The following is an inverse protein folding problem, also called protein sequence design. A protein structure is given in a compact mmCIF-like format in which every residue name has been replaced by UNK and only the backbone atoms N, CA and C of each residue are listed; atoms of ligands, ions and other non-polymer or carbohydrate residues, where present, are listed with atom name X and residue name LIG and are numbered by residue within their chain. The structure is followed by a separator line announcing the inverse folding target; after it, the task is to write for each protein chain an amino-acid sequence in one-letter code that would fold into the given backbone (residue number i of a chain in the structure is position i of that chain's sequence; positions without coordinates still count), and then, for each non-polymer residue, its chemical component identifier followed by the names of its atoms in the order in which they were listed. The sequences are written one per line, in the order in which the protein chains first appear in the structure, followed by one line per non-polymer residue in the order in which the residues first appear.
data_IF_072163793701
#
_entry.id   IF_072163793701
#
_cell.length_a   1.000
_cell.length_b   1.000
_cell.length_c   1.000
_cell.angle_alpha   90.00
_cell.angle_beta   90.00
_cell.angle_gamma   90.00
#
_symmetry.space_group_name_H-M   'P 1'
#
loop_
_entity.id
_entity.type
_entity.pdbx_description
1 polymer ?
#
# COMPACT_ATOMS: atom_id res chain seq x y z
N UNK A 1 -6.63 0.04 -25.96
CA UNK A 1 -7.66 0.88 -25.33
C UNK A 1 -8.67 0.08 -24.47
N UNK A 2 -9.04 0.12 -23.19
CA UNK A 2 -10.24 -0.81 -22.37
C UNK A 2 -11.52 0.03 -23.60
N UNK A 3 -12.45 -0.99 -23.86
CA UNK A 3 -13.37 0.07 -24.05
C UNK A 3 -14.19 0.21 -23.23
N UNK A 4 -14.41 -0.31 -21.61
CA UNK A 4 -15.36 -0.32 -20.85
C UNK A 4 -14.87 1.06 -19.69
N UNK A 5 -13.66 1.24 -20.17
CA UNK A 5 -13.19 2.32 -18.60
C UNK A 5 -13.07 4.14 -19.38
N UNK A 6 -13.54 4.78 -18.74
CA UNK A 6 -13.01 6.05 -19.12
C UNK A 6 -12.03 6.66 -17.76
N UNK A 7 -10.94 6.76 -18.40
CA UNK A 7 -9.64 7.05 -17.44
C UNK A 7 -9.72 8.59 -17.95
N UNK A 8 -8.47 9.10 -16.56
CA UNK A 8 -8.83 10.75 -16.59
C UNK A 8 -9.96 11.94 -16.12
N UNK A 9 -10.97 10.49 -15.67
CA UNK A 9 -12.69 11.31 -15.31
C UNK A 9 -12.58 10.76 -14.21
N UNK A 10 -12.68 12.07 -13.31
CA UNK A 10 -13.41 11.93 -11.65
C UNK A 10 -14.67 11.82 -11.62
N UNK A 11 -15.45 11.14 -11.05
CA UNK A 11 -17.07 11.14 -10.64
C UNK A 11 -17.04 12.19 -9.81
N UNK A 12 -17.57 13.48 -9.90
CA UNK A 12 -17.49 14.47 -8.90
C UNK A 12 -19.18 14.39 -7.85
N UNK A 13 -20.27 14.33 -8.27
CA UNK A 13 -21.46 13.86 -7.94
C UNK A 13 -22.04 12.38 -8.49
N UNK A 14 -22.77 11.93 -7.53
CA UNK A 14 -23.93 10.58 -7.80
C UNK A 14 -25.20 11.00 -7.27
N UNK A 15 -25.98 11.27 -7.77
CA UNK A 15 -27.32 10.85 -7.31
C UNK A 15 -28.41 10.17 -7.43
N UNK A 16 -29.11 10.07 -6.52
CA UNK A 16 -30.14 8.42 -6.82
C UNK A 16 -31.89 9.17 -7.41
N UNK A 17 -32.01 9.11 -8.37
CA UNK A 17 -33.56 9.36 -9.10
C UNK A 17 -34.34 9.04 -8.74
N UNK A 18 -35.32 8.79 -7.43
CA UNK A 18 -36.52 8.13 -7.20
C UNK A 18 -37.69 7.83 -8.00
N UNK A 19 -37.40 8.76 -8.73
CA UNK A 19 -38.86 8.54 -9.65
C UNK A 19 -38.55 7.47 -11.26
N UNK A 20 -37.12 7.19 -11.26
CA UNK A 20 -36.67 6.55 -12.41
C UNK A 20 -36.34 5.60 -12.03
N UNK A 21 -35.81 5.36 -10.57
CA UNK A 21 -35.07 3.96 -10.04
C UNK A 21 -33.83 3.86 -10.21
N UNK A 22 -33.39 5.28 -10.59
CA UNK A 22 -31.88 5.26 -10.90
C UNK A 22 -31.11 6.18 -10.28
N UNK A 23 -29.49 6.02 -11.18
CA UNK A 23 -28.28 7.31 -10.54
C UNK A 23 -28.01 8.06 -11.09
N UNK A 24 -27.92 9.15 -11.02
CA UNK A 24 -27.58 10.21 -12.21
C UNK A 24 -26.38 10.52 -11.60
N UNK A 25 -25.17 10.51 -12.60
CA UNK A 25 -23.98 10.78 -12.62
C UNK A 25 -22.88 11.63 -12.94
N UNK A 26 -22.16 12.69 -12.45
CA UNK A 26 -21.59 13.95 -13.48
C UNK A 26 -20.05 13.67 -12.90
N UNK A 27 -19.06 14.31 -13.67
CA UNK A 27 -17.90 13.99 -13.77
C UNK A 27 -17.33 15.32 -14.09
N UNK A 28 -16.10 15.49 -13.95
CA UNK A 28 -15.49 16.72 -13.74
C UNK A 28 -15.01 17.52 -15.64
N UNK A 29 -15.23 16.19 -16.25
CA UNK A 29 -15.22 16.12 -18.17
C UNK A 29 -16.18 17.20 -18.39
N UNK A 30 -17.33 16.78 -17.69
CA UNK A 30 -18.61 17.90 -17.75
C UNK A 30 -19.61 16.18 -18.53
N UNK A 31 -18.98 15.14 -18.57
CA UNK A 31 -19.90 14.33 -19.02
C UNK A 31 -20.59 13.80 -18.20
N UNK A 32 -22.01 13.26 -18.35
CA UNK A 32 -23.37 12.15 -17.60
C UNK A 32 -23.27 11.36 -17.86
N UNK A 33 -23.77 10.11 -16.87
CA UNK A 33 -24.12 8.89 -16.92
C UNK A 33 -25.05 8.72 -16.43
N UNK A 34 -26.08 7.84 -16.88
CA UNK A 34 -27.59 7.22 -15.69
C UNK A 34 -27.01 5.75 -15.39
N UNK A 35 -27.23 5.08 -14.67
CA UNK A 35 -27.29 3.82 -14.12
C UNK A 35 -28.44 2.80 -13.31
N UNK A 36 -28.88 2.03 -13.15
CA UNK A 36 -29.36 1.08 -12.36
C UNK A 36 -28.52 1.12 -11.30
N UNK A 37 -27.36 0.62 -10.88
CA UNK A 37 -26.71 0.08 -10.15
C UNK A 37 -25.33 1.18 -9.80
N UNK A 38 -25.11 1.67 -8.82
CA UNK A 38 -23.90 2.44 -8.60
C UNK A 38 -23.05 1.59 -7.72
N UNK A 39 -21.43 0.93 -8.51
CA UNK A 39 -21.10 0.18 -7.85
C UNK A 39 -19.30 0.95 -7.31
N UNK A 40 -19.25 1.07 -6.01
CA UNK A 40 -18.46 1.89 -5.85
C UNK A 40 -17.09 1.14 -5.56
N UNK A 41 -16.10 1.06 -6.37
CA UNK A 41 -14.56 0.52 -6.21
C UNK A 41 -13.96 1.56 -5.75
N UNK A 42 -13.63 2.71 -5.15
CA UNK A 42 -12.71 3.78 -4.74
C UNK A 42 -11.38 3.66 -4.26
N UNK A 43 -11.42 2.46 -3.34
CA UNK A 43 -10.36 1.94 -2.60
C UNK A 43 -10.52 2.53 -1.23
N UNK A 44 -9.89 1.72 -0.48
CA UNK A 44 -10.03 2.52 1.47
C UNK A 44 -8.77 3.07 1.66
N UNK A 45 -7.50 3.35 0.88
CA UNK A 45 -6.49 4.71 0.56
C UNK A 45 -6.18 5.39 -0.25
N UNK A 46 -6.94 5.55 -0.48
CA UNK A 46 -7.31 6.39 -2.05
C UNK A 46 -6.85 8.03 -1.86
N UNK A 47 -7.69 9.08 -0.89
CA UNK A 47 -7.70 10.06 -0.34
C UNK A 47 -6.50 10.42 0.28
N UNK A 48 -5.22 11.24 0.20
CA UNK A 48 -4.28 11.48 0.92
C UNK A 48 -4.45 12.56 2.08
N UNK A 49 -4.23 11.92 3.13
CA UNK A 49 -4.44 12.64 4.06
C UNK A 49 -3.33 13.84 3.74
N UNK A 50 -3.40 15.15 3.39
CA UNK A 50 -2.13 16.14 3.33
C UNK A 50 -2.18 16.66 4.64
N UNK A 51 -0.55 17.07 5.28
CA UNK A 51 -0.28 17.69 6.31
C UNK A 51 -0.23 19.69 6.40
N UNK A 52 -1.11 20.07 6.64
CA UNK A 52 -1.34 21.77 6.85
C UNK A 52 0.16 21.96 8.32
N UNK A 53 1.17 22.12 7.76
CA UNK A 53 2.07 22.49 8.21
C UNK A 53 2.61 23.93 8.61
N UNK A 54 2.48 25.00 9.55
CA UNK A 54 2.49 26.43 8.82
C UNK A 54 4.03 26.76 8.39
N UNK A 55 3.72 27.27 7.24
CA UNK A 55 5.11 27.72 6.23
C UNK A 55 5.24 26.79 5.51
N UNK A 56 4.75 26.06 5.39
CA UNK A 56 5.34 24.66 4.06
C UNK A 56 5.32 25.21 2.81
N UNK A 57 4.54 26.18 2.38
CA UNK A 57 4.46 27.37 0.92
C UNK A 57 6.03 27.83 0.71
N UNK A 58 6.34 28.25 1.86
CA UNK A 58 7.69 28.99 1.45
C UNK A 58 8.79 27.98 1.56
N UNK A 59 8.76 26.63 1.79
CA UNK A 59 9.86 25.68 1.15
C UNK A 59 10.45 25.83 -0.40
N UNK A 60 11.66 26.33 -0.43
CA UNK A 60 12.33 26.29 -2.16
C UNK A 60 12.41 24.91 -2.51
N UNK A 61 12.81 24.28 -1.78
CA UNK A 61 12.82 22.68 -2.34
C UNK A 61 11.66 21.95 -2.58
N UNK A 62 12.43 20.58 -3.33
CA UNK A 62 11.12 19.87 -3.94
C UNK A 62 10.40 19.11 -2.64
N UNK A 63 9.19 18.98 -3.11
CA UNK A 63 8.21 18.58 -2.13
C UNK A 63 7.07 18.06 -2.29
N UNK A 64 6.73 16.59 -2.12
CA UNK A 64 5.85 15.70 -2.76
C UNK A 64 5.20 15.00 -1.50
N UNK A 65 3.43 14.90 -1.27
CA UNK A 65 2.94 13.31 -1.09
C UNK A 65 3.16 12.18 -1.78
N UNK A 66 3.63 10.93 -0.62
CA UNK A 66 4.11 9.76 -1.63
C UNK A 66 3.27 9.44 -2.71
N UNK A 67 1.88 9.79 -2.26
CA UNK A 67 0.95 9.14 -3.73
C UNK A 67 0.86 9.93 -4.71
N UNK A 68 1.74 11.18 -4.39
CA UNK A 68 1.22 11.85 -5.54
C UNK A 68 3.15 11.88 -6.51
N UNK A 69 3.51 10.96 -6.18
CA UNK A 69 4.90 11.70 -6.42
C UNK A 69 5.37 11.33 -7.42
N UNK A 70 6.31 12.28 -8.06
CA UNK A 70 6.69 12.62 -9.82
C UNK A 70 7.05 11.11 -9.67
N UNK A 71 6.45 11.09 -11.39
CA UNK A 71 6.67 9.53 -11.93
C UNK A 71 7.97 9.66 -13.46
N UNK A 72 8.81 8.78 -13.69
CA UNK A 72 9.80 9.16 -14.64
C UNK A 72 8.61 9.46 -16.26
N UNK A 73 9.47 9.84 -16.73
CA UNK A 73 8.60 10.76 -17.99
C UNK A 73 8.12 9.12 -18.76
N UNK A 74 8.96 8.22 -18.85
CA UNK A 74 8.18 6.52 -19.62
C UNK A 74 7.02 6.38 -18.86
N UNK A 75 6.84 6.65 -18.11
CA UNK A 75 5.01 6.33 -17.16
C UNK A 75 5.68 5.08 -16.15
N UNK A 76 6.99 4.72 -16.04
CA UNK A 76 7.33 3.67 -15.55
C UNK A 76 8.16 3.82 -13.97
N UNK A 77 7.54 3.67 -13.15
CA UNK A 77 8.70 4.43 -11.44
C UNK A 77 8.54 5.30 -11.16
N UNK A 78 9.46 5.90 -10.39
CA UNK A 78 9.78 6.81 -9.68
C UNK A 78 10.25 8.25 -10.65
N UNK A 79 10.32 8.85 -10.74
CA UNK A 79 11.54 10.28 -11.52
C UNK A 79 12.47 9.96 -10.59
N UNK A 80 12.35 10.19 -9.45
CA UNK A 80 14.06 9.87 -8.32
C UNK A 80 14.55 8.66 -8.06
N UNK A 81 15.39 8.18 -8.41
CA UNK A 81 16.09 6.89 -7.86
C UNK A 81 17.12 7.15 -7.39
N UNK A 82 17.76 8.56 -7.55
CA UNK A 82 19.34 8.85 -6.76
C UNK A 82 19.24 10.08 -6.15
N UNK A 83 19.42 9.66 -5.09
CA UNK A 83 19.41 11.69 -4.13
C UNK A 83 20.90 11.98 -3.10
N UNK A 84 21.77 11.47 -4.24
CA UNK A 84 23.64 12.09 -4.00
C UNK A 84 23.13 13.54 -4.23
N UNK A 85 23.94 14.15 -3.19
CA UNK A 85 24.25 16.07 -3.40
C UNK A 85 23.16 16.12 -2.45
N UNK A 86 21.57 15.53 -2.14
CA UNK A 86 20.45 15.82 -1.33
C UNK A 86 20.55 16.08 0.47
N UNK A 87 20.12 16.43 0.99
CA UNK A 87 19.45 16.48 2.06
C UNK A 87 18.06 15.96 2.34
N UNK A 88 17.41 15.28 2.60
CA UNK A 88 16.28 14.49 2.43
C UNK A 88 15.56 14.65 4.15
N UNK A 89 14.13 15.18 4.05
CA UNK A 89 13.20 15.19 5.24
C UNK A 89 12.13 14.04 4.35
N UNK A 90 11.86 13.00 5.03
CA UNK A 90 10.70 12.20 5.35
C UNK A 90 9.48 12.47 6.41
N UNK A 91 8.60 12.86 6.17
CA UNK A 91 7.64 13.10 7.31
C UNK A 91 6.79 11.66 7.70
N UNK A 92 6.89 10.98 8.59
CA UNK A 92 5.72 9.66 8.61
C UNK A 92 6.66 8.57 8.41
N UNK A 93 6.37 7.89 9.83
CA UNK A 93 6.79 6.53 9.38
C UNK A 93 5.97 5.19 9.39
N UNK A 94 4.75 5.55 8.38
CA UNK A 94 4.11 3.91 8.61
C UNK A 94 4.52 3.39 7.59
N UNK A 95 3.94 2.53 6.80
CA UNK A 95 4.45 1.56 5.61
C UNK A 95 4.74 2.14 4.67
N UNK A 96 4.64 2.96 4.15
CA UNK A 96 5.46 3.72 3.16
C UNK A 96 6.24 4.73 3.37
N UNK A 97 6.93 5.06 4.45
CA UNK A 97 7.69 5.79 5.09
C UNK A 97 8.71 4.66 5.46
N UNK A 98 8.65 3.81 6.15
CA UNK A 98 9.59 2.50 6.50
C UNK A 98 10.37 2.46 4.91
N UNK A 99 9.58 2.18 4.08
CA UNK A 99 9.96 1.83 2.29
C UNK A 99 10.70 2.87 1.62
N UNK A 100 10.28 4.35 1.94
CA UNK A 100 10.74 5.59 1.48
C UNK A 100 12.44 5.97 1.96
N UNK A 101 12.16 5.84 3.70
CA UNK A 101 13.30 5.85 4.14
C UNK A 101 14.42 4.45 3.48
N UNK A 102 14.62 3.87 3.70
CA UNK A 102 15.38 2.26 3.34
C UNK A 102 15.73 2.86 2.01
N UNK A 103 15.17 3.36 0.74
CA UNK A 103 15.25 3.57 -0.24
C UNK A 103 16.20 4.66 -0.73
N UNK A 104 16.08 5.57 0.25
CA UNK A 104 16.35 6.84 0.13
C UNK A 104 17.83 7.17 1.22
N UNK A 105 17.63 6.53 2.30
CA UNK A 105 18.87 6.23 2.65
C UNK A 105 20.24 5.84 2.23
N UNK A 106 20.11 5.06 1.34
CA UNK A 106 21.14 4.31 0.54
C UNK A 106 22.39 5.49 -0.51
N UNK A 107 21.37 6.55 -0.90
CA UNK A 107 22.09 7.43 -1.86
C UNK A 107 22.06 9.26 -1.31
N UNK A 108 21.14 9.61 -0.39
CA UNK A 108 21.12 11.03 0.19
C UNK A 108 22.44 11.19 0.96
N UNK A 109 23.29 12.08 0.78
CA UNK A 109 23.74 12.88 1.63
C UNK A 109 23.28 13.29 3.35
N UNK A 110 22.33 13.38 3.55
CA UNK A 110 21.92 13.44 5.19
C UNK A 110 20.28 12.70 4.97
N UNK A 111 19.90 11.99 5.40
CA UNK A 111 18.26 12.11 5.97
C UNK A 111 17.73 12.06 7.36
N UNK A 112 17.28 13.12 7.17
CA UNK A 112 15.84 13.54 8.23
C UNK A 112 14.75 12.85 8.28
N UNK A 113 14.37 12.17 9.65
CA UNK A 113 13.20 11.28 9.60
C UNK A 113 12.08 11.60 10.66
N UNK A 114 11.67 12.89 10.67
CA UNK A 114 10.19 13.15 11.10
C UNK A 114 9.15 12.34 11.87
N UNK A 115 9.50 12.13 12.98
CA UNK A 115 8.45 10.55 13.62
C UNK A 115 7.55 11.00 15.01
N UNK A 116 5.91 10.73 14.40
CA UNK A 116 5.62 11.48 15.50
C UNK A 116 5.45 9.95 16.60
N UNK A 117 4.79 8.73 16.00
CA UNK A 117 4.96 7.51 16.36
C UNK A 117 5.49 6.64 15.97
N UNK A 118 6.44 6.05 16.84
CA UNK A 118 7.04 4.86 16.00
C UNK A 118 6.20 3.02 15.79
N UNK A 119 6.51 2.76 14.79
CA UNK A 119 5.55 1.46 14.20
C UNK A 119 6.10 0.36 14.83
N UNK A 120 5.77 -0.48 14.78
CA UNK A 120 6.16 -2.13 14.93
C UNK A 120 6.51 -3.00 13.95
N UNK A 121 8.11 -2.76 13.01
CA UNK A 121 8.10 -3.24 11.92
C UNK A 121 8.75 -4.96 11.79
N UNK A 122 8.40 -5.77 11.47
CA UNK A 122 9.29 -7.06 11.13
C UNK A 122 9.53 -7.20 10.46
N UNK A 123 11.11 -8.00 9.54
CA UNK A 123 11.59 -7.81 8.41
C UNK A 123 10.52 -8.78 7.44
N UNK A 124 10.19 -8.41 6.26
CA UNK A 124 9.61 -9.33 5.37
C UNK A 124 10.49 -10.52 4.10
N UNK A 125 11.66 -10.70 4.84
CA UNK A 125 12.28 -11.44 3.86
C UNK A 125 12.32 -11.68 2.61
N UNK A 126 12.23 -10.38 1.89
CA UNK A 126 11.84 -11.06 0.57
C UNK A 126 13.32 -11.42 -0.25
N UNK A 127 12.91 -12.13 -1.07
CA UNK A 127 14.18 -12.39 -2.18
C UNK A 127 13.06 -13.52 -3.56
N UNK A 128 14.37 -13.38 -4.18
CA UNK A 128 14.12 -13.57 -5.88
C UNK A 128 12.91 -15.14 -5.73
N UNK A 129 11.99 -15.58 -6.62
CA UNK A 129 11.93 -16.57 -7.13
C UNK A 129 12.12 -17.38 -7.87
N UNK A 130 12.94 -18.22 -7.92
CA UNK A 130 13.33 -18.90 -8.86
C UNK A 130 12.21 -19.77 -9.88
N UNK A 131 12.75 -20.29 -10.94
CA UNK A 131 11.82 -21.35 -12.28
C UNK A 131 11.42 -22.00 -11.65
N UNK A 132 11.62 -22.80 -10.39
CA UNK A 132 11.24 -24.37 -10.24
C UNK A 132 10.31 -23.72 -8.79
N UNK A 133 10.82 -23.14 -8.18
CA UNK A 133 9.74 -22.54 -6.87
C UNK A 133 8.37 -22.10 -7.54
N UNK A 134 8.24 -20.99 -8.87
CA UNK A 134 7.23 -20.39 -9.32
C UNK A 134 6.64 -21.71 -10.41
N UNK A 135 7.16 -22.53 -10.61
CA UNK A 135 6.11 -23.77 -11.11
C UNK A 135 5.75 -24.70 -9.98
N UNK A 136 6.46 -24.62 -8.90
CA UNK A 136 5.75 -24.98 -7.67
C UNK A 136 4.86 -24.30 -6.79
N UNK A 137 4.56 -23.14 -6.78
CA UNK A 137 3.91 -22.10 -6.61
C UNK A 137 2.50 -22.29 -7.69
N UNK A 138 2.71 -22.49 -8.58
CA UNK A 138 1.55 -22.84 -10.16
C UNK A 138 0.92 -24.12 -9.73
N UNK A 139 1.58 -25.03 -9.52
CA UNK A 139 0.67 -25.99 -9.49
C UNK A 139 0.07 -26.15 -7.99
N UNK A 140 0.47 -25.43 -7.31
CA UNK A 140 -0.14 -25.05 -5.83
C UNK A 140 -2.10 -24.62 -5.38
N UNK A 141 -1.68 -23.75 -6.76
CA UNK A 141 -2.77 -22.56 -6.44
C UNK A 141 -3.94 -22.93 -6.72
N UNK A 142 -4.63 -24.30 -6.53
CA UNK A 142 -5.79 -24.37 -6.17
C UNK A 142 -6.17 -24.16 -4.97
N UNK A 143 -5.12 -24.99 -4.05
CA UNK A 143 -5.19 -25.05 -2.68
C UNK A 143 -4.60 -24.00 -1.72
N UNK A 144 -4.18 -23.25 -2.51
CA UNK A 144 -3.24 -21.88 -2.31
C UNK A 144 -4.65 -21.12 -1.92
N UNK A 145 -5.59 -20.89 -2.72
CA UNK A 145 -6.91 -20.44 -3.20
C UNK A 145 -7.48 -20.92 -2.11
N UNK A 146 -7.84 -21.81 -1.75
CA UNK A 146 -8.88 -22.43 -0.97
C UNK A 146 -8.21 -22.20 0.64
N UNK A 147 -7.31 -21.89 1.00
CA UNK A 147 -6.85 -21.68 2.29
C UNK A 147 -6.87 -20.29 2.29
N UNK A 148 -6.57 -19.20 1.42
CA UNK A 148 -6.78 -17.84 1.35
C UNK A 148 -8.05 -17.48 1.90
N UNK A 149 -9.40 -18.22 0.88
CA UNK A 149 -10.65 -18.46 1.23
C UNK A 149 -11.68 -18.74 2.60
N UNK A 150 -10.93 -19.66 3.46
CA UNK A 150 -11.11 -20.22 4.62
C UNK A 150 -10.29 -19.18 5.97
N UNK A 151 -9.30 -18.66 5.72
CA UNK A 151 -8.36 -17.74 6.30
C UNK A 151 -9.30 -16.68 6.95
N UNK A 152 -8.57 -16.03 7.88
CA UNK A 152 -9.26 -15.23 8.73
C UNK A 152 -8.87 -13.54 7.49
N UNK A 153 -7.49 -13.52 7.03
CA UNK A 153 -7.00 -12.33 6.45
C UNK A 153 -6.40 -12.23 5.20
N UNK A 154 -7.72 -13.75 4.32
CA UNK A 154 -7.11 -14.08 3.15
C UNK A 154 -5.95 -14.42 2.78
N UNK A 155 -4.93 -14.65 4.01
CA UNK A 155 -3.54 -15.17 3.50
C UNK A 155 -3.36 -16.66 3.21
N UNK A 156 -1.87 -17.30 3.09
CA UNK A 156 -1.82 -18.82 3.26
C UNK A 156 -1.42 -19.10 4.63
N UNK A 157 -1.41 -18.01 5.60
CA UNK A 157 -1.66 -18.52 6.99
C UNK A 157 -2.72 -18.06 7.35
N UNK A 158 -2.48 -18.63 8.86
CA UNK A 158 -3.88 -18.39 9.91
C UNK A 158 -2.97 -18.14 11.27
N UNK A 159 -4.25 -18.08 12.28
CA UNK A 159 -3.80 -17.94 13.60
C UNK A 159 -3.33 -18.87 14.51
N UNK A 160 -2.47 -18.92 15.54
CA UNK A 160 -2.51 -19.97 16.20
C UNK A 160 -3.76 -20.00 17.15
N UNK A 161 -3.93 -20.80 17.39
CA UNK A 161 -5.44 -21.38 18.18
C UNK A 161 -4.55 -21.40 20.32
N UNK A 162 -3.90 -21.36 19.96
CA UNK A 162 -2.96 -21.33 21.74
C UNK A 162 -2.77 -20.20 21.85
N UNK A 163 -2.65 -19.95 23.10
CA UNK A 163 -2.65 -19.00 23.93
C UNK A 163 -1.07 -18.56 24.08
N UNK A 164 -0.55 -17.73 23.95
CA UNK A 164 0.72 -17.25 24.41
C UNK A 164 1.25 -17.25 25.85
N UNK A 165 0.16 -16.75 26.45
CA UNK A 165 -0.27 -16.49 28.01
C UNK A 165 0.13 -18.44 28.55
N UNK A 166 -0.37 -19.35 28.12
CA UNK A 166 -0.58 -20.43 28.87
C UNK A 166 0.61 -21.31 28.33
N UNK A 167 1.84 -20.58 27.19
CA UNK A 167 3.32 -21.17 27.15
C UNK A 167 4.33 -20.99 28.16
N UNK A 168 4.94 -22.29 27.97
CA UNK A 168 6.31 -21.89 28.72
C UNK A 168 7.27 -20.53 27.98
N UNK A 169 7.82 -19.66 28.59
CA UNK A 169 8.66 -18.77 28.23
C UNK A 169 9.61 -18.94 27.08
N UNK A 170 10.39 -20.29 27.37
CA UNK A 170 11.18 -20.93 26.18
C UNK A 170 10.60 -21.25 25.34
N UNK A 171 9.55 -21.62 25.53
CA UNK A 171 8.81 -22.23 24.17
C UNK A 171 8.09 -20.91 23.21
N UNK A 172 7.63 -19.97 24.58
CA UNK A 172 6.97 -19.44 23.42
C UNK A 172 8.22 -17.89 22.66
N UNK A 173 9.45 -18.04 23.56
CA UNK A 173 10.99 -17.65 22.59
C UNK A 173 10.63 -18.06 21.32
N UNK A 174 11.05 -19.37 20.84
CA UNK A 174 11.10 -20.43 19.86
C UNK A 174 10.09 -20.29 18.89
N UNK A 175 9.10 -19.84 19.61
CA UNK A 175 7.62 -19.89 18.51
C UNK A 175 7.93 -18.10 17.91
N UNK A 176 8.04 -17.14 19.16
CA UNK A 176 8.22 -15.93 18.21
C UNK A 176 9.45 -16.25 17.07
N UNK A 177 10.55 -16.40 17.77
CA UNK A 177 11.88 -16.19 16.63
C UNK A 177 11.46 -17.13 15.30
N UNK A 178 10.63 -18.48 15.35
CA UNK A 178 10.37 -19.06 14.11
C UNK A 178 9.30 -18.23 13.43
N UNK A 179 8.54 -17.25 13.80
CA UNK A 179 7.64 -16.53 13.08
C UNK A 179 8.38 -15.26 12.73
N UNK A 180 9.22 -14.63 13.30
CA UNK A 180 10.20 -13.37 12.96
C UNK A 180 11.23 -13.69 12.21
N UNK A 181 11.57 -15.12 11.84
CA UNK A 181 12.56 -15.37 10.68
C UNK A 181 11.66 -16.06 9.23
N UNK A 182 10.63 -16.05 9.21
CA UNK A 182 9.55 -16.62 8.12
C UNK A 182 9.24 -15.31 7.31
N UNK A 183 9.06 -15.73 5.80
CA UNK A 183 9.05 -14.22 5.40
C UNK A 183 7.25 -14.02 5.27
N UNK A 184 6.96 -13.14 4.79
CA UNK A 184 5.97 -12.04 4.90
C UNK A 184 5.57 -11.94 6.60
N UNK A 185 4.28 -11.92 6.25
CA UNK A 185 3.28 -11.20 7.61
C UNK A 185 3.31 -12.61 8.45
N UNK A 186 4.11 -13.18 8.60
CA UNK A 186 3.87 -14.84 9.60
C UNK A 186 4.04 -14.36 11.40
N UNK A 187 3.84 -13.35 11.79
CA UNK A 187 3.84 -12.67 12.86
C UNK A 187 2.03 -12.36 13.44
#
# INVERSE_FOLDING_TARGET
MCKDIEFNTRVISATFDEENSTWAIATDSGSSAIAQHLVLAVGPLSVPKILNIPGMDCFEGEAFHTSNAPRDPNGFGPKYTDFKGLRVGVVGTGATGVQVIQETSKTADQLTVFQLEPEYCSPLHNGPIDDETQKEIRANYPEMFKKCRESFGSFVHDFDERSVLDMADEEREAFFEDLYGRRGFAI
#
